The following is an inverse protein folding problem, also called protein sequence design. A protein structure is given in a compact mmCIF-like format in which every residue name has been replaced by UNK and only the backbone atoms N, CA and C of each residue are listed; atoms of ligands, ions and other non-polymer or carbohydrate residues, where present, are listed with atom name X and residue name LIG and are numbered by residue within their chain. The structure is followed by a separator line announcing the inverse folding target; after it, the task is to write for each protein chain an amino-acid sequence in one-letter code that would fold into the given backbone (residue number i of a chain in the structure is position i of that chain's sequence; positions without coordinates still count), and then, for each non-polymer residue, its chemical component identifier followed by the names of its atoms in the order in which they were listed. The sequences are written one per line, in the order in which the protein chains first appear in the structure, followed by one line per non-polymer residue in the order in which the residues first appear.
data_IF_417917661708
#
_entry.id   IF_417917661708
#
_cell.length_a   1.000
_cell.length_b   1.000
_cell.length_c   1.000
_cell.angle_alpha   90.00
_cell.angle_beta   90.00
_cell.angle_gamma   90.00
#
_symmetry.space_group_name_H-M   'P 1'
#
loop_
_entity.id
_entity.type
_entity.pdbx_description
1 polymer ?
#
# COMPACT_ATOMS: atom_id res chain seq x y z
N UNK A 1 13.91 13.35 -5.41
CA UNK A 1 12.58 12.69 -6.36
C UNK A 1 11.83 12.33 -5.32
N UNK A 2 10.51 12.48 -4.90
CA UNK A 2 9.74 12.19 -3.91
C UNK A 2 8.26 11.21 -4.55
N UNK A 3 7.42 10.33 -4.13
CA UNK A 3 6.50 9.80 -4.57
C UNK A 3 4.95 9.71 -3.88
N UNK A 4 4.67 10.38 -4.33
CA UNK A 4 2.91 10.21 -3.69
C UNK A 4 1.83 9.14 -4.36
N UNK A 5 1.31 8.29 -3.52
CA UNK A 5 0.05 7.25 -3.54
C UNK A 5 -1.03 8.16 -2.86
N UNK A 6 -2.05 7.96 -3.90
CA UNK A 6 -3.51 8.27 -3.47
C UNK A 6 -3.71 8.02 -1.58
N UNK A 7 -4.27 8.40 -1.01
CA UNK A 7 -4.11 8.39 0.26
C UNK A 7 -4.52 6.48 0.83
N UNK A 8 -5.82 6.33 0.12
CA UNK A 8 -6.36 5.48 0.44
C UNK A 8 -5.71 3.77 0.02
N UNK A 9 -5.04 3.66 -1.19
CA UNK A 9 -4.36 3.50 -1.77
C UNK A 9 -2.78 2.68 -1.05
N UNK A 10 -2.37 3.74 -0.47
CA UNK A 10 -1.36 3.89 0.17
C UNK A 10 -1.36 3.36 1.93
N UNK A 11 -2.52 3.58 1.91
CA UNK A 11 -3.08 2.77 3.79
C UNK A 11 -3.35 1.62 3.47
N UNK A 12 -3.77 1.15 2.48
CA UNK A 12 -4.02 -1.01 2.13
C UNK A 12 -2.94 -0.89 1.79
N UNK A 13 -1.78 -0.69 1.29
CA UNK A 13 -0.58 -1.09 1.23
C UNK A 13 0.45 -1.30 2.17
N UNK A 14 0.50 -0.07 3.20
CA UNK A 14 0.88 -0.05 4.39
C UNK A 14 0.52 -1.48 5.06
N UNK A 15 -0.91 -1.49 5.32
CA UNK A 15 -1.79 -2.39 5.74
C UNK A 15 -0.95 -4.03 5.21
N UNK A 16 -1.27 -4.16 4.07
CA UNK A 16 -0.20 -5.33 3.34
C UNK A 16 0.83 -5.62 4.16
N UNK A 17 2.21 -4.54 4.40
CA UNK A 17 2.84 -4.37 4.64
C UNK A 17 3.17 -5.35 5.88
N UNK A 18 2.08 -4.64 6.95
CA UNK A 18 2.23 -4.34 8.34
C UNK A 18 1.65 -6.41 8.46
N UNK A 19 0.99 -7.07 7.81
CA UNK A 19 0.72 -8.28 7.68
C UNK A 19 1.67 -9.22 7.52
N UNK A 20 2.33 -8.35 6.38
CA UNK A 20 3.52 -9.56 5.81
C UNK A 20 4.42 -9.42 6.96
N UNK A 21 4.81 -8.46 8.04
CA UNK A 21 5.84 -8.29 8.87
C UNK A 21 4.74 -8.74 10.57
N UNK A 22 3.99 -9.56 10.66
CA UNK A 22 3.56 -10.49 11.23
C UNK A 22 2.28 -9.54 12.03
N UNK A 23 1.68 -7.96 12.07
CA UNK A 23 0.75 -7.39 12.32
C UNK A 23 -0.55 -8.30 12.22
N UNK A 24 -1.15 -8.24 13.27
CA UNK A 24 -2.72 -9.19 13.72
C UNK A 24 -3.79 -8.28 13.59
N UNK A 25 -3.92 -6.77 13.51
CA UNK A 25 -4.97 -6.35 13.51
C UNK A 25 -6.00 -6.41 12.08
N UNK A 26 -7.15 -5.85 12.24
CA UNK A 26 -8.30 -5.61 11.29
C UNK A 26 -7.46 -4.29 10.52
N UNK A 27 -7.92 -4.12 9.26
CA UNK A 27 -7.63 -3.52 8.52
C UNK A 27 -8.86 -1.95 8.97
N UNK A 28 -9.91 -2.86 9.58
CA UNK A 28 -10.60 -1.30 10.13
C UNK A 28 -9.96 -0.65 11.71
N UNK A 29 -9.18 -1.07 12.08
CA UNK A 29 -8.58 -1.00 13.25
C UNK A 29 -6.54 -0.41 12.84
N UNK A 30 -6.33 -0.35 11.81
CA UNK A 30 -5.05 -0.16 11.21
C UNK A 30 -5.07 1.05 11.05
N UNK A 31 -4.81 1.60 11.30
CA UNK A 31 -4.30 3.27 11.28
C UNK A 31 -5.32 3.67 11.77
N UNK A 32 -5.88 4.03 12.75
CA UNK A 32 -7.27 4.46 13.57
C UNK A 32 -7.45 6.22 12.79
N UNK A 33 -6.14 7.03 13.22
CA UNK A 33 -5.90 8.10 12.58
C UNK A 33 -5.99 8.31 11.00
N UNK A 34 -6.47 8.50 10.35
CA UNK A 34 -6.66 8.64 9.21
C UNK A 34 -7.03 10.91 8.36
N UNK A 35 -7.19 11.47 9.50
CA UNK A 35 -7.49 12.62 9.39
C UNK A 35 -6.90 13.69 8.53
N UNK A 36 -6.88 14.51 7.80
CA UNK A 36 -6.06 15.68 7.24
C UNK A 36 -4.90 15.88 8.22
N UNK A 37 -4.97 16.02 9.25
CA UNK A 37 -4.41 16.55 10.63
C UNK A 37 -3.14 15.20 10.78
N UNK A 38 -3.02 13.74 9.86
CA UNK A 38 -2.28 12.85 10.38
C UNK A 38 -1.22 13.23 9.35
N UNK A 39 0.02 14.01 9.29
CA UNK A 39 1.07 14.12 8.50
C UNK A 39 1.76 13.24 7.48
N UNK A 40 1.22 11.51 8.52
CA UNK A 40 1.60 10.62 7.02
C UNK A 40 0.92 10.71 6.04
N UNK A 41 -0.49 11.19 6.02
CA UNK A 41 -1.26 11.34 4.69
C UNK A 41 -1.33 12.58 4.35
N UNK A 42 -1.34 13.82 4.81
CA UNK A 42 -1.28 15.17 4.51
C UNK A 42 0.19 15.49 3.75
N UNK A 43 -0.01 15.35 2.24
CA UNK A 43 1.29 15.67 1.79
C UNK A 43 1.50 16.86 1.55
N UNK A 44 0.72 17.80 1.96
CA UNK A 44 1.37 19.34 2.06
C UNK A 44 1.78 19.76 3.15
N UNK A 45 1.02 19.06 4.29
CA UNK A 45 2.01 19.42 5.28
C UNK A 45 3.33 18.91 5.67
N UNK A 46 3.61 17.54 5.21
CA UNK A 46 4.55 16.82 5.13
C UNK A 46 5.82 17.32 4.18
N UNK A 47 5.14 17.69 3.03
CA UNK A 47 6.35 18.16 1.65
C UNK A 47 6.93 19.60 2.43
N UNK A 48 6.14 20.58 2.61
CA UNK A 48 6.61 21.68 3.13
C UNK A 48 7.80 21.79 4.48
N UNK A 49 7.62 21.30 4.97
CA UNK A 49 8.94 20.78 5.84
C UNK A 49 10.65 19.97 5.14
N UNK A 50 9.96 19.65 3.87
CA UNK A 50 11.25 19.19 3.36
C UNK A 50 11.28 20.64 1.37
N UNK A 51 10.27 21.85 1.50
CA UNK A 51 10.31 22.51 0.77
C UNK A 51 11.48 23.39 2.15
N UNK A 52 10.66 23.79 3.15
CA UNK A 52 11.78 24.74 4.12
C UNK A 52 13.17 23.86 3.73
N UNK A 53 13.53 23.45 4.33
CA UNK A 53 14.88 22.57 4.36
C UNK A 53 15.60 22.48 3.22
N UNK A 54 15.05 22.60 1.67
CA UNK A 54 16.26 22.37 0.73
C UNK A 54 15.87 23.32 -0.41
N UNK A 55 14.46 24.08 -0.32
CA UNK A 55 14.21 24.87 -1.10
C UNK A 55 12.89 24.59 -2.01
N UNK A 56 12.37 24.76 -2.86
CA UNK A 56 10.80 24.66 -3.60
C UNK A 56 11.85 23.65 -5.01
N UNK A 57 12.83 24.28 -5.62
CA UNK A 57 13.32 23.82 -6.69
C UNK A 57 14.29 22.61 -6.42
N UNK A 58 14.54 22.49 -5.56
CA UNK A 58 15.47 20.75 -4.90
C UNK A 58 14.36 19.70 -5.14
N UNK A 59 12.87 19.91 -5.18
CA UNK A 59 11.91 19.02 -5.15
C UNK A 59 11.15 18.70 -6.27
N UNK A 60 11.82 17.10 -6.15
CA UNK A 60 10.96 16.69 -7.72
C UNK A 60 9.90 15.79 -7.28
N UNK A 61 8.53 16.43 -7.16
CA UNK A 61 7.28 15.60 -6.41
C UNK A 61 6.43 14.58 -7.56
N UNK A 62 6.72 13.10 -7.56
CA UNK A 62 5.99 12.46 -8.40
C UNK A 62 4.72 11.60 -8.22
N UNK A 63 3.81 11.49 -9.04
CA UNK A 63 2.68 10.41 -8.46
C UNK A 63 2.66 9.65 -8.69
N UNK A 64 2.76 8.20 -7.86
CA UNK A 64 3.14 6.70 -8.15
C UNK A 64 2.05 6.34 -8.20
N UNK A 65 1.36 6.48 -9.79
CA UNK A 65 0.13 6.10 -10.58
C UNK A 65 0.97 5.12 -11.72
N UNK A 66 0.99 4.08 -12.44
CA UNK A 66 1.48 3.14 -13.13
C UNK A 66 1.32 4.29 -14.33
N UNK A 67 0.48 4.44 -14.66
CA UNK A 67 -0.24 5.16 -15.55
C UNK A 67 0.50 6.40 -16.03
N UNK A 68 0.95 6.86 -15.11
CA UNK A 68 1.97 8.25 -14.89
C UNK A 68 3.64 8.00 -14.90
N UNK A 69 3.96 6.72 -14.38
CA UNK A 69 5.33 6.73 -14.11
C UNK A 69 5.70 6.43 -15.85
N UNK A 70 7.07 6.72 -15.76
CA UNK A 70 7.75 6.30 -17.55
C UNK A 70 7.77 4.59 -17.64
N UNK A 71 7.23 4.31 -18.89
CA UNK A 71 6.75 3.25 -19.27
C UNK A 71 6.33 2.57 -18.00
N UNK A 72 5.73 2.69 -17.03
CA UNK A 72 4.85 2.04 -16.35
C UNK A 72 6.17 1.67 -14.98
N UNK A 73 7.36 1.95 -14.99
CA UNK A 73 8.23 1.35 -14.31
C UNK A 73 8.85 2.83 -13.18
N UNK A 74 8.67 2.24 -11.81
CA UNK A 74 9.26 3.53 -11.13
C UNK A 74 10.71 4.01 -10.94
N UNK A 75 11.51 2.83 -11.75
CA UNK A 75 13.14 2.62 -11.46
C UNK A 75 13.54 3.64 -12.46
N UNK A 76 12.21 3.56 -13.67
CA UNK A 76 12.86 4.19 -14.86
C UNK A 76 12.50 5.66 -14.66
N UNK A 77 11.50 5.73 -14.25
CA UNK A 77 10.23 7.10 -13.83
C UNK A 77 11.63 7.69 -13.31
N UNK A 78 12.56 7.28 -11.77
CA UNK A 78 13.47 7.86 -10.78
C UNK A 78 14.54 8.10 -12.03
N UNK A 79 15.08 7.11 -12.43
CA UNK A 79 16.42 7.69 -13.37
C UNK A 79 16.34 9.29 -13.95
N UNK A 80 15.29 9.10 -14.90
CA UNK A 80 14.52 10.01 -15.80
C UNK A 80 14.66 11.85 -15.05
N UNK A 81 13.97 11.25 -13.69
CA UNK A 81 14.15 12.40 -13.21
C UNK A 81 15.16 12.56 -12.19
N UNK A 82 15.73 11.87 -11.32
CA UNK A 82 16.79 11.91 -10.44
C UNK A 82 18.55 12.33 -11.01
N UNK A 83 18.31 11.43 -12.37
CA UNK A 83 19.95 11.45 -12.70
C UNK A 83 19.82 11.53 -14.42
N UNK A 84 19.18 13.15 -15.00
CA UNK A 84 18.47 13.06 -16.36
C UNK A 84 19.66 12.80 -17.25
N UNK A 85 20.95 12.87 -16.98
CA UNK A 85 22.17 12.22 -17.65
C UNK A 85 22.72 10.85 -17.97
N UNK A 86 21.66 9.90 -17.22
CA UNK A 86 21.66 8.56 -17.03
C UNK A 86 20.61 7.91 -18.33
N UNK A 87 21.12 7.30 -19.55
CA UNK A 87 19.97 6.86 -20.47
C UNK A 87 19.32 5.57 -19.46
N UNK A 88 18.47 5.41 -19.30
CA UNK A 88 17.34 4.44 -18.72
C UNK A 88 17.99 3.10 -19.37
N UNK A 89 17.64 3.60 -21.10
CA UNK A 89 18.19 2.08 -22.03
C UNK A 89 19.23 1.67 -21.92
N UNK A 90 20.31 1.82 -21.10
CA UNK A 90 21.92 1.83 -21.28
C UNK A 90 21.71 0.79 -20.13
N UNK A 91 20.57 0.42 -19.15
CA UNK A 91 20.59 -0.13 -17.60
C UNK A 91 19.97 -1.68 -17.95
N UNK A 92 20.47 -2.73 -17.36
CA UNK A 92 20.11 -3.71 -17.09
C UNK A 92 19.49 -3.90 -15.87
N UNK A 93 17.69 -4.20 -16.22
CA UNK A 93 16.94 -4.13 -15.06
C UNK A 93 17.16 -5.57 -14.34
N UNK A 94 17.08 -5.84 -13.57
CA UNK A 94 16.84 -7.11 -12.53
C UNK A 94 15.27 -7.53 -12.81
N UNK A 95 14.73 -8.42 -13.09
CA UNK A 95 13.44 -8.68 -12.89
C UNK A 95 12.70 -8.40 -11.79
N UNK A 96 11.66 -7.61 -11.88
CA UNK A 96 11.06 -7.03 -10.80
C UNK A 96 10.11 -7.99 -9.91
N UNK A 97 10.74 -8.36 -8.73
CA UNK A 97 10.12 -9.25 -7.88
C UNK A 97 9.00 -8.33 -7.10
N UNK A 98 7.75 -8.31 -8.12
CA UNK A 98 7.03 -6.37 -7.74
C UNK A 98 6.35 -7.22 -6.36
N UNK A 99 6.51 -6.29 -5.45
CA UNK A 99 6.11 -5.90 -3.96
C UNK A 99 4.78 -5.79 -3.81
N UNK A 100 4.02 -6.98 -4.84
CA UNK A 100 2.58 -6.83 -4.87
C UNK A 100 2.06 -6.92 -3.60
N UNK A 101 0.60 -5.93 -3.17
CA UNK A 101 -0.06 -6.06 -2.17
C UNK A 101 -0.39 -7.31 -2.22
N UNK A 102 -1.20 -7.72 -0.79
CA UNK A 102 -1.72 -9.00 -0.69
C UNK A 102 -3.07 -8.68 -1.26
N UNK A 103 -3.83 -9.81 -1.92
CA UNK A 103 -5.25 -9.88 -2.07
C UNK A 103 -5.59 -10.19 -0.83
N UNK A 104 -7.62 -9.82 -1.09
CA UNK A 104 -8.19 -10.12 -0.01
C UNK A 104 -7.93 -11.14 0.90
N UNK A 105 -7.91 -12.50 0.19
CA UNK A 105 -7.72 -14.20 1.07
C UNK A 105 -6.50 -14.02 1.32
N UNK A 106 -5.53 -13.84 0.85
CA UNK A 106 -4.29 -13.58 1.33
C UNK A 106 -4.16 -12.95 2.65
N UNK A 107 -4.74 -11.51 2.79
CA UNK A 107 -4.62 -10.66 3.69
C UNK A 107 -5.44 -11.02 4.92
N UNK A 108 -6.69 -11.59 4.66
CA UNK A 108 -7.55 -12.44 5.79
C UNK A 108 -6.54 -13.64 5.96
N UNK A 109 -5.97 -14.33 5.38
CA UNK A 109 -5.50 -15.75 6.19
C UNK A 109 -4.25 -15.03 7.10
N UNK A 110 -3.10 -14.00 6.78
CA UNK A 110 -2.24 -13.30 7.23
C UNK A 110 -2.69 -12.53 8.49
N UNK A 111 -3.78 -12.18 8.48
CA UNK A 111 -4.80 -11.21 9.71
C UNK A 111 -5.32 -12.44 10.93
N UNK A 112 -5.54 -13.81 10.27
CA UNK A 112 -6.46 -14.94 11.13
C UNK A 112 -4.97 -15.26 11.86
N UNK A 113 -3.93 -16.10 11.37
CA UNK A 113 -3.03 -16.51 11.65
C UNK A 113 -1.48 -15.37 12.82
N UNK A 114 -1.76 -14.40 12.18
CA UNK A 114 -1.17 -13.01 13.39
C UNK A 114 -1.51 -13.03 14.40
N UNK A 115 -2.63 -12.58 14.50
CA UNK A 115 -3.99 -12.30 15.32
C UNK A 115 -4.12 -13.65 16.28
N UNK A 116 -3.95 -14.61 16.33
CA UNK A 116 -3.96 -16.00 16.80
C UNK A 116 -2.58 -16.77 17.72
N UNK A 117 -1.40 -15.81 16.80
CA UNK A 117 -0.23 -15.81 17.10
C UNK A 117 0.42 -14.82 18.36
N UNK A 118 -0.33 -13.49 18.11
CA UNK A 118 -0.14 -12.34 19.18
C UNK A 118 -0.40 -12.56 20.62
N UNK A 119 -1.68 -13.67 20.62
CA UNK A 119 -1.92 -13.98 21.78
C UNK A 119 -1.36 -15.56 22.63
N UNK A 120 0.20 -15.82 22.11
CA UNK A 120 0.67 -17.39 22.32
C UNK A 120 2.25 -16.72 22.47
N UNK A 121 2.61 -15.69 22.18
CA UNK A 121 4.44 -15.96 22.42
C UNK A 121 4.72 -14.34 23.05
N UNK A 122 6.00 -14.20 23.70
CA UNK A 122 6.45 -13.25 24.31
C UNK A 122 8.18 -13.53 23.44
N UNK A 123 8.44 -12.51 23.05
CA UNK A 123 10.18 -12.56 22.09
C UNK A 123 10.66 -13.25 21.71
N UNK A 124 10.33 -14.13 20.90
CA UNK A 124 11.23 -14.77 20.04
C UNK A 124 11.86 -14.36 18.56
N UNK A 125 13.02 -14.31 18.09
CA UNK A 125 13.65 -13.65 16.80
C UNK A 125 12.80 -14.66 16.13
N UNK A 126 11.83 -13.83 14.88
CA UNK A 126 10.44 -14.27 14.64
C UNK A 126 10.99 -14.54 13.43
N UNK A 127 11.75 -15.26 12.53
CA UNK A 127 11.28 -16.11 11.49
C UNK A 127 10.10 -16.07 10.66
N UNK A 128 9.27 -16.11 11.45
CA UNK A 128 7.40 -16.75 10.59
C UNK A 128 7.08 -15.71 9.87
N UNK A 129 7.44 -14.94 9.83
CA UNK A 129 6.90 -13.40 8.58
C UNK A 129 7.28 -14.30 7.75
N UNK A 130 8.67 -14.65 7.20
CA UNK A 130 9.41 -14.75 6.23
C UNK A 130 8.44 -16.52 5.86
N UNK A 131 8.59 -17.55 6.84
CA UNK A 131 8.32 -19.03 6.55
C UNK A 131 6.74 -18.70 6.61
N UNK A 132 5.77 -17.82 6.72
CA UNK A 132 4.47 -17.44 6.58
C UNK A 132 4.13 -16.73 4.89
N UNK A 133 5.07 -16.07 4.35
CA UNK A 133 5.27 -15.38 3.47
C UNK A 133 5.14 -16.60 1.91
N UNK A 134 5.73 -16.98 2.69
CA UNK A 134 6.36 -18.59 1.29
C UNK A 134 5.14 -19.16 1.36
N UNK A 135 4.79 -19.93 2.60
CA UNK A 135 3.46 -20.60 2.73
C UNK A 135 2.45 -20.32 1.91
N UNK A 136 1.99 -19.11 2.03
CA UNK A 136 0.84 -18.19 1.73
C UNK A 136 0.80 -18.24 0.24
N UNK A 137 2.01 -17.60 -0.38
CA UNK A 137 2.56 -17.44 -2.15
C UNK A 137 2.37 -19.00 -2.39
N UNK A 138 2.52 -19.95 -1.93
CA UNK A 138 2.28 -21.24 -2.38
C UNK A 138 0.88 -21.86 -2.44
N UNK A 139 0.27 -21.36 -1.36
CA UNK A 139 -1.07 -22.24 -0.69
C UNK A 139 -1.93 -22.17 -1.80
N UNK A 140 -2.48 -23.41 -2.81
CA UNK A 140 -3.69 -23.37 -3.78
C UNK A 140 -4.58 -22.81 -3.08
N UNK A 141 -5.54 -22.52 -4.31
CA UNK A 141 -7.09 -21.93 -3.95
C UNK A 141 -7.18 -20.65 -3.29
N UNK A 142 -6.23 -19.45 -2.68
CA UNK A 142 -6.36 -18.44 -2.82
C UNK A 142 -7.01 -17.46 -4.56
N UNK A 143 -8.41 -16.74 -3.81
CA UNK A 143 -8.18 -15.64 -4.87
C UNK A 143 -7.23 -14.38 -4.97
N UNK A 144 -6.42 -14.59 -6.16
CA UNK A 144 -5.09 -13.41 -5.63
C UNK A 144 -5.51 -12.37 -6.79
N UNK A 145 -7.06 -12.19 -7.26
CA UNK A 145 -7.34 -11.33 -8.32
C UNK A 145 -7.80 -10.26 -8.11
N UNK A 146 -8.56 -10.69 -6.41
CA UNK A 146 -9.34 -9.86 -5.75
C UNK A 146 -8.41 -8.50 -4.69
N UNK A 147 -8.25 -7.60 -5.33
CA UNK A 147 -7.85 -6.78 -4.34
C UNK A 147 -8.43 -6.32 -2.98
N UNK A 148 -7.57 -5.78 -1.70
CA UNK A 148 -7.87 -5.55 -0.58
C UNK A 148 -8.90 -4.47 -0.52
N UNK A 149 -10.39 -4.61 -0.35
CA UNK A 149 -11.41 -4.03 -0.33
C UNK A 149 -11.49 -2.85 0.90
N UNK A 150 -11.50 -1.97 0.83
CA UNK A 150 -11.66 -1.05 2.21
C UNK A 150 -12.77 0.02 1.89
N UNK A 151 -14.32 -0.32 2.12
CA UNK A 151 -15.55 0.46 1.96
C UNK A 151 -14.90 1.86 2.44
N UNK A 152 -14.31 2.21 3.08
CA UNK A 152 -13.87 3.37 3.35
C UNK A 152 -13.07 4.40 2.57
N UNK A 153 -12.56 3.48 1.07
CA UNK A 153 -11.93 4.49 0.23
C UNK A 153 -12.18 5.85 0.03
N UNK A 154 -13.93 5.84 -0.51
CA UNK A 154 -14.25 6.90 -1.08
C UNK A 154 -14.11 8.17 -0.04
N UNK A 155 -14.21 8.06 1.08
CA UNK A 155 -14.46 8.77 2.19
C UNK A 155 -13.29 9.61 2.78
N UNK A 156 -12.38 8.85 2.77
CA UNK A 156 -10.93 9.11 2.63
C UNK A 156 -10.44 9.52 1.45
N UNK A 157 -10.71 9.48 0.23
CA UNK A 157 -10.52 10.55 -0.85
C UNK A 157 -10.99 12.11 -0.41
N UNK A 158 -12.23 11.83 -0.19
CA UNK A 158 -13.03 13.03 0.11
C UNK A 158 -12.41 14.14 1.35
N UNK A 159 -12.37 13.36 2.06
CA UNK A 159 -11.34 14.37 3.42
C UNK A 159 -10.38 14.62 2.58
N UNK A 160 -9.46 13.79 1.58
CA UNK A 160 -7.86 14.76 1.55
C UNK A 160 -8.21 15.63 0.70
N UNK A 161 -9.58 15.61 -0.35
CA UNK A 161 -9.28 16.70 -1.46
C UNK A 161 -9.18 17.54 -1.60
N UNK A 162 -9.15 18.68 -0.10
CA UNK A 162 -9.03 19.79 -0.13
C UNK A 162 -7.75 20.05 0.34
N UNK A 163 -6.40 18.73 0.88
CA UNK A 163 -5.68 19.11 0.79
C UNK A 163 -4.82 18.65 0.03
N UNK A 164 -5.14 17.73 -0.95
CA UNK A 164 -4.43 17.46 -2.11
C UNK A 164 -4.59 18.52 -3.21
N UNK A 165 -5.78 19.04 -3.45
CA UNK A 165 -5.28 20.28 -4.42
C UNK A 165 -4.86 21.27 -3.87
N UNK A 166 -4.14 21.50 -2.80
CA UNK A 166 -3.70 22.60 -2.32
C UNK A 166 -1.80 21.67 -2.50
N UNK A 167 -1.90 20.84 -2.25
CA UNK A 167 -0.94 20.18 -2.52
C UNK A 167 -0.44 20.82 -4.18
N UNK A 168 -1.08 20.05 -4.69
CA UNK A 168 -1.02 20.11 -6.19
C UNK A 168 -0.92 20.87 -7.04
N UNK A 169 -1.94 22.01 -6.49
CA UNK A 169 -1.63 23.70 -7.04
C UNK A 169 -0.10 24.51 -6.49
N UNK A 170 0.22 24.15 -5.52
CA UNK A 170 1.59 24.22 -4.93
C UNK A 170 2.80 23.65 -5.69
N UNK A 171 2.94 22.36 -5.84
CA UNK A 171 3.81 21.66 -6.35
C UNK A 171 3.94 20.77 -8.02
N UNK A 172 2.65 20.95 -8.12
CA UNK A 172 2.91 20.93 -9.74
C UNK A 172 1.76 21.67 -10.55
N UNK A 173 1.25 23.38 -10.22
CA UNK A 173 0.62 24.12 -10.62
C UNK A 173 -0.91 23.64 -10.99
N UNK A 174 -1.24 22.57 -10.69
CA UNK A 174 -2.36 22.33 -11.22
C UNK A 174 -3.69 22.38 -9.85
N UNK A 175 -4.81 23.14 -10.02
CA UNK A 175 -5.70 23.47 -9.03
C UNK A 175 -7.22 22.16 -8.87
N UNK A 176 -5.91 21.37 -9.34
CA UNK A 176 -7.36 19.68 -8.92
C UNK A 176 -6.45 19.08 -7.87
N UNK A 177 -7.40 17.99 -7.48
CA UNK A 177 -6.97 16.75 -6.88
C UNK A 177 -6.63 15.76 -8.29
N UNK A 178 -5.21 15.90 -8.21
CA UNK A 178 -4.71 14.69 -9.47
C UNK A 178 -4.31 13.10 -9.42
N UNK A 179 -5.05 12.87 -7.76
CA UNK A 179 -5.10 11.21 -7.83
C UNK A 179 -6.64 10.95 -8.09
N UNK A 180 -6.20 9.57 -9.16
CA UNK A 180 -7.47 8.73 -9.61
C UNK A 180 -8.25 8.44 -8.46
N UNK A 181 -9.37 9.05 -8.26
CA UNK A 181 -10.74 8.58 -7.10
C UNK A 181 -10.42 6.94 -7.20
N UNK A 182 -10.77 6.41 -6.18
CA UNK A 182 -10.95 4.99 -5.78
C UNK A 182 -12.43 4.25 -6.24
N UNK A 183 -12.41 3.66 -6.74
CA UNK A 183 -13.91 2.81 -7.56
C UNK A 183 -15.05 2.83 -6.35
N UNK A 184 -15.87 2.89 -6.14
CA UNK A 184 -16.86 2.32 -5.87
C UNK A 184 -16.76 1.10 -5.78
N UNK A 185 -16.47 0.05 -4.76
CA UNK A 185 -17.07 -1.15 -4.20
C UNK A 185 -18.45 -1.73 -4.04
N UNK A 186 -19.06 -1.77 -4.31
CA UNK A 186 -20.53 -2.65 -3.80
C UNK A 186 -19.79 -3.59 -2.37
N UNK A 187 -20.39 -3.04 -1.17
CA UNK A 187 -20.23 -4.18 -0.09
C UNK A 187 -21.16 -4.63 0.30
N UNK A 188 -20.73 -6.14 0.16
CA UNK A 188 -21.84 -7.17 0.03
C UNK A 188 -21.53 -7.11 1.85
N UNK A 189 -22.30 -7.27 2.67
CA UNK A 189 -22.32 -6.87 4.23
C UNK A 189 -22.22 -8.57 4.73
N UNK A 190 -23.00 -9.49 3.83
CA UNK A 190 -22.83 -10.96 4.29
C UNK A 190 -21.69 -11.84 3.29
N UNK A 191 -20.02 -11.38 2.98
CA UNK A 191 -19.21 -12.39 2.69
C UNK A 191 -19.12 -12.98 3.81
N UNK A 192 -19.39 -13.94 4.16
CA UNK A 192 -19.16 -14.84 5.32
C UNK A 192 -17.63 -15.95 4.75
N UNK A 193 -16.53 -15.67 5.17
CA UNK A 193 -15.88 -16.28 5.21
C UNK A 193 -15.43 -17.84 4.42
N UNK A 194 -15.15 -17.70 3.02
CA UNK A 194 -15.49 -19.01 2.09
C UNK A 194 -14.31 -19.79 2.81
N UNK A 195 -13.22 -20.05 3.61
CA UNK A 195 -12.45 -20.63 4.27
C UNK A 195 -12.63 -20.46 6.01
N UNK A 196 -13.05 -21.47 6.78
CA UNK A 196 -13.00 -22.21 7.62
C UNK A 196 -11.61 -22.70 8.01
N UNK A 197 -11.02 -22.67 8.92
CA UNK A 197 -9.75 -23.38 8.85
C UNK A 197 -9.91 -24.90 9.30
N UNK A 198 -11.11 -25.49 9.67
CA UNK A 198 -11.85 -26.27 9.76
C UNK A 198 -11.71 -27.31 8.49
N UNK A 199 -11.51 -26.38 7.46
CA UNK A 199 -11.41 -27.33 5.90
C UNK A 199 -10.68 -27.79 5.22
N UNK A 200 -9.55 -27.34 6.19
CA UNK A 200 -8.04 -27.70 6.06
C UNK A 200 -7.12 -29.10 6.95
N UNK A 201 -8.04 -29.05 8.28
CA UNK A 201 -7.65 -29.95 9.70
C UNK A 201 -6.89 -31.16 8.76
N UNK A 202 -7.59 -31.41 7.96
CA UNK A 202 -7.05 -33.02 7.54
C UNK A 202 -6.39 -33.19 6.34
N UNK A 203 -5.25 -31.86 6.02
CA UNK A 203 -4.15 -31.50 5.00
C UNK A 203 -3.14 -31.70 6.18
N UNK A 204 -3.23 -31.85 7.66
CA UNK A 204 -1.95 -32.05 8.37
C UNK A 204 -1.56 -32.91 8.71
N UNK A 205 -2.23 -34.01 8.72
CA UNK A 205 -2.49 -35.38 9.50
C UNK A 205 -1.58 -36.26 7.88
N UNK A 206 -1.19 -36.27 7.12
CA UNK A 206 -0.87 -37.11 5.96
C UNK A 206 0.50 -36.60 5.67
#
# INVERSE_FOLDING_TARGET
VCYFREQSRKRTSLYSTGLRSGGGVSLQDFQKDKSPENHHYNYLTSFRKWEDAFGIDALVPRIYDRDRLDEGDIRRDFLKHALPEVDPEALAYAAQEANMSLSHDEARLFQAVNSARGKRIGRVQDHLPGVLNKLVSDLPGLDRSVEINDPRQPDMYAAFDASNRAFFKRYFGQDTNLFTAPKQVATDPEETPKYRLSDHADLMHS
#
